data_IF_747756443506
#
_entry.id   IF_747756443506
#
_cell.length_a   1.000
_cell.length_b   1.000
_cell.length_c   1.000
_cell.angle_alpha   90.00
_cell.angle_beta   90.00
_cell.angle_gamma   90.00
#
_symmetry.space_group_name_H-M   'P 1'
#
loop_
_entity.id
_entity.type
_entity.pdbx_description
1 polymer ?
#
# COMPACT_ATOMS: atom_id res chain seq x y z
N UNK A 1 15.04 0.32 27.92
CA UNK A 1 15.11 -0.71 26.44
C UNK A 1 14.41 -2.05 26.17
N UNK A 2 13.91 -2.61 25.40
CA UNK A 2 13.76 -4.18 25.98
C UNK A 2 15.03 -5.26 25.80
N UNK A 3 14.77 -6.03 26.44
CA UNK A 3 15.97 -7.41 26.25
C UNK A 3 16.43 -7.90 24.66
N UNK A 4 17.44 -7.55 24.19
CA UNK A 4 17.47 -8.18 22.78
C UNK A 4 17.64 -9.96 23.18
N UNK A 5 17.93 -10.57 24.30
CA UNK A 5 18.09 -11.30 24.04
C UNK A 5 15.98 -12.16 24.00
N UNK A 6 15.11 -11.50 24.59
CA UNK A 6 14.10 -11.83 24.30
C UNK A 6 13.38 -11.31 23.42
N UNK A 7 14.31 -10.76 22.24
CA UNK A 7 12.94 -10.65 21.26
C UNK A 7 12.75 -11.77 20.25
N UNK A 8 11.45 -11.92 20.23
CA UNK A 8 10.29 -13.00 19.33
C UNK A 8 10.65 -13.02 18.30
N UNK A 9 10.21 -11.51 17.77
CA UNK A 9 10.24 -11.23 15.90
C UNK A 9 10.70 -10.44 15.58
N UNK A 10 11.89 -11.33 14.11
CA UNK A 10 12.81 -10.41 13.60
C UNK A 10 12.02 -10.65 12.28
N UNK A 11 12.59 -9.04 11.48
CA UNK A 11 11.91 -8.34 10.62
C UNK A 11 13.27 -8.28 9.59
N UNK A 12 12.66 -9.24 8.51
CA UNK A 12 13.73 -9.00 7.33
C UNK A 12 13.36 -7.47 7.06
N UNK A 13 14.84 -6.69 6.37
CA UNK A 13 14.44 -5.58 5.55
C UNK A 13 15.83 -5.60 5.06
N UNK A 14 15.92 -6.08 3.95
CA UNK A 14 17.22 -6.39 3.18
C UNK A 14 17.21 -5.15 1.36
N UNK A 15 15.91 -4.42 1.62
CA UNK A 15 15.94 -3.36 0.77
C UNK A 15 16.70 -2.26 0.65
N UNK A 16 17.37 -1.97 -0.44
CA UNK A 16 18.50 -0.89 -0.06
C UNK A 16 17.83 0.56 -0.60
N UNK A 17 16.66 0.53 -1.37
CA UNK A 17 15.74 1.78 -2.07
C UNK A 17 14.35 1.89 -1.26
N UNK A 18 14.00 2.74 -1.03
CA UNK A 18 12.68 3.01 -0.45
C UNK A 18 11.70 2.28 -1.37
N UNK A 19 10.76 1.71 -0.62
CA UNK A 19 9.50 1.27 -1.44
C UNK A 19 8.07 0.84 -0.96
N UNK A 20 7.25 0.85 -1.69
CA UNK A 20 5.80 0.58 -0.63
C UNK A 20 6.20 -1.32 0.12
N UNK A 21 6.97 -1.76 0.07
CA UNK A 21 7.10 -2.73 1.02
C UNK A 21 8.30 -1.86 2.45
N UNK A 22 8.90 -0.84 2.11
CA UNK A 22 9.41 -0.39 3.68
C UNK A 22 8.57 0.75 4.11
N UNK A 23 8.01 1.28 3.15
CA UNK A 23 6.69 2.07 3.84
C UNK A 23 5.86 1.42 4.59
N UNK A 24 5.33 0.32 4.12
CA UNK A 24 4.19 -0.57 5.30
C UNK A 24 5.33 -0.99 6.70
N UNK A 25 6.45 -1.54 5.92
CA UNK A 25 7.16 -2.37 7.30
C UNK A 25 7.61 -0.63 8.15
N UNK A 26 7.64 0.31 8.17
CA UNK A 26 7.68 1.29 9.30
C UNK A 26 6.51 1.40 9.75
N UNK A 27 5.50 1.59 8.53
CA UNK A 27 4.47 2.06 9.50
C UNK A 27 3.62 1.17 10.56
N UNK A 28 4.12 -0.63 10.29
CA UNK A 28 3.59 -1.36 11.34
C UNK A 28 4.23 -1.54 12.32
N UNK A 29 5.71 -1.36 12.06
CA UNK A 29 6.58 -0.89 13.05
C UNK A 29 5.83 -0.58 14.44
N UNK A 30 5.96 0.55 14.67
CA UNK A 30 5.35 1.36 15.49
C UNK A 30 3.74 0.78 16.31
N UNK A 31 3.16 -0.08 15.46
CA UNK A 31 1.92 -1.02 16.16
C UNK A 31 2.39 -2.35 16.67
N UNK A 32 3.06 -3.00 15.47
CA UNK A 32 3.75 -4.45 16.20
C UNK A 32 4.68 -4.45 17.68
N UNK A 33 5.56 -3.13 17.64
CA UNK A 33 6.57 -3.29 19.13
C UNK A 33 5.51 -2.63 19.97
N UNK A 34 4.60 -2.40 20.55
CA UNK A 34 3.55 -2.40 21.23
C UNK A 34 3.14 -3.68 22.06
N UNK A 35 3.10 -4.89 20.92
CA UNK A 35 2.43 -6.20 21.37
C UNK A 35 3.50 -7.27 21.65
N UNK A 36 4.40 -6.90 20.66
CA UNK A 36 5.61 -7.95 20.21
C UNK A 36 6.70 -7.44 20.96
N UNK A 37 8.20 -8.26 21.31
CA UNK A 37 9.51 -7.77 21.36
C UNK A 37 10.04 -8.43 20.30
N UNK A 38 10.24 -6.83 19.55
CA UNK A 38 10.97 -7.22 18.14
C UNK A 38 12.39 -7.00 17.55
N UNK A 39 13.04 -7.20 16.31
CA UNK A 39 14.25 -6.58 16.01
C UNK A 39 14.23 -6.45 14.46
N UNK A 40 14.84 -5.35 13.82
CA UNK A 40 14.73 -5.46 12.05
C UNK A 40 16.07 -5.69 11.74
N UNK A 41 16.08 -7.00 10.65
CA UNK A 41 17.57 -7.45 10.43
C UNK A 41 17.71 -6.41 9.35
N UNK A 42 19.03 -5.34 9.04
CA UNK A 42 19.07 -4.39 8.56
C UNK A 42 18.60 -3.11 8.79
N UNK A 43 19.08 -2.50 8.26
CA UNK A 43 18.68 -0.81 8.84
C UNK A 43 18.15 0.25 7.99
N UNK A 44 18.37 0.01 6.78
CA UNK A 44 18.20 1.12 5.52
C UNK A 44 16.45 1.63 6.32
N UNK A 45 16.28 2.87 6.31
CA UNK A 45 14.98 3.79 6.68
C UNK A 45 14.63 3.37 7.34
N UNK A 46 15.07 2.59 8.25
CA UNK A 46 14.12 2.31 9.74
C UNK A 46 14.64 3.16 10.94
N UNK A 47 13.32 3.81 11.25
CA UNK A 47 13.85 5.13 12.09
C UNK A 47 14.29 4.27 13.77
N UNK A 48 15.49 5.01 14.14
CA UNK A 48 16.11 4.99 15.48
C UNK A 48 15.49 4.49 16.51
N UNK A 49 14.28 4.85 16.73
CA UNK A 49 13.85 3.89 18.00
C UNK A 49 13.67 2.78 17.76
N UNK A 50 13.80 1.84 16.79
CA UNK A 50 13.33 0.34 16.75
C UNK A 50 14.99 -0.03 16.87
N UNK A 51 15.04 -1.17 17.13
CA UNK A 51 16.16 -1.85 17.22
C UNK A 51 16.44 -2.27 15.85
N UNK A 52 17.63 -2.05 15.52
CA UNK A 52 18.04 -3.02 14.26
C UNK A 52 19.50 -4.10 14.63
N UNK A 53 19.50 -5.10 13.50
CA UNK A 53 20.35 -6.13 13.89
C UNK A 53 21.27 -6.42 12.78
N UNK A 54 22.57 -6.69 12.35
CA UNK A 54 23.02 -7.07 11.03
C UNK A 54 22.77 -8.54 11.19
N UNK A 55 23.18 -9.33 10.18
CA UNK A 55 23.00 -11.02 10.16
C UNK A 55 24.07 -11.59 11.31
N UNK A 56 25.01 -11.26 11.32
CA UNK A 56 25.82 -11.54 12.55
C UNK A 56 25.10 -11.74 14.15
N UNK A 57 24.30 -10.59 14.52
CA UNK A 57 23.89 -10.75 15.30
C UNK A 57 22.96 -11.46 15.66
N UNK A 58 22.12 -10.87 14.04
CA UNK A 58 21.00 -12.18 13.88
C UNK A 58 21.69 -13.87 14.12
N UNK A 59 22.27 -14.51 13.36
CA UNK A 59 22.69 -15.53 13.50
C UNK A 59 22.83 -15.87 15.53
N UNK A 60 24.16 -15.48 15.61
CA UNK A 60 23.98 -15.34 17.48
C UNK A 60 22.88 -14.95 18.29
N UNK A 61 21.94 -14.11 18.11
CA UNK A 61 20.84 -14.21 18.78
C UNK A 61 19.56 -15.69 18.29
N UNK A 62 20.02 -16.17 17.10
CA UNK A 62 18.62 -17.14 17.10
C UNK A 62 18.88 -18.56 17.16
N UNK A 63 20.56 -18.76 17.46
CA UNK A 63 21.50 -19.80 18.22
C UNK A 63 20.47 -20.63 19.26
N UNK A 64 20.06 -20.07 19.81
CA UNK A 64 18.83 -21.05 21.05
C UNK A 64 18.05 -20.24 20.84
N UNK A 65 16.74 -21.04 21.40
CA UNK A 65 15.50 -20.78 21.86
C UNK A 65 15.58 -19.56 22.95
N UNK A 66 14.05 -19.03 22.75
CA UNK A 66 13.63 -17.97 24.05
C UNK A 66 13.44 -19.16 25.12
N UNK A 67 13.38 -17.93 26.19
CA UNK A 67 13.60 -18.91 27.63
C UNK A 67 12.33 -19.46 28.05
N UNK A 68 11.70 -19.22 27.17
CA UNK A 68 10.00 -19.94 27.16
C UNK A 68 10.24 -21.42 26.25
N UNK A 69 10.97 -21.82 25.92
CA UNK A 69 11.41 -22.58 25.09
C UNK A 69 10.85 -22.81 23.59
N UNK A 70 10.24 -21.51 23.11
CA UNK A 70 9.94 -21.28 22.19
C UNK A 70 11.24 -20.89 20.73
N UNK A 71 10.69 -21.54 19.51
CA UNK A 71 11.54 -20.50 18.48
C UNK A 71 11.03 -19.09 18.24
N UNK A 72 11.66 -18.35 17.82
CA UNK A 72 11.51 -17.26 17.12
C UNK A 72 11.49 -16.72 15.74
N UNK A 73 10.32 -16.03 15.43
CA UNK A 73 9.89 -15.95 13.91
C UNK A 73 10.94 -15.00 13.40
N UNK A 74 11.17 -15.32 12.43
CA UNK A 74 11.56 -14.66 11.38
C UNK A 74 10.47 -14.02 10.16
N UNK A 75 10.29 -13.35 9.94
CA UNK A 75 9.60 -12.75 9.17
C UNK A 75 9.84 -12.33 7.49
N UNK A 76 9.45 -12.74 6.71
CA UNK A 76 10.23 -11.94 5.11
C UNK A 76 9.04 -11.71 4.35
N UNK A 77 9.53 -11.06 3.10
CA UNK A 77 9.00 -10.58 2.35
C UNK A 77 9.25 -10.55 0.89
N UNK A 78 10.74 -11.07 1.04
CA UNK A 78 11.27 -10.73 -0.80
C UNK A 78 12.64 -11.95 -0.24
N UNK A 79 12.97 -12.48 -1.63
CA UNK A 79 13.35 -14.09 -1.58
C UNK A 79 15.25 -13.97 -1.06
N UNK A 80 15.48 -12.94 -0.93
CA UNK A 80 17.03 -12.78 0.28
C UNK A 80 16.82 -12.69 1.31
N UNK A 81 15.32 -12.19 1.86
CA UNK A 81 15.00 -12.36 3.02
C UNK A 81 14.64 -13.46 3.39
N UNK A 82 14.25 -14.73 2.60
CA UNK A 82 14.14 -16.10 2.81
C UNK A 82 15.55 -16.56 2.60
N UNK A 83 16.08 -16.72 1.76
CA UNK A 83 17.57 -16.88 1.51
C UNK A 83 18.41 -16.50 3.05
N UNK A 84 18.09 -15.65 3.78
CA UNK A 84 19.12 -15.13 4.68
C UNK A 84 18.24 -16.42 6.02
N UNK A 85 17.13 -16.42 6.30
CA UNK A 85 16.51 -17.18 7.19
C UNK A 85 16.69 -18.49 6.81
N UNK A 86 16.45 -18.78 5.45
CA UNK A 86 17.12 -20.23 5.26
C UNK A 86 18.77 -20.69 5.35
N UNK A 87 19.73 -20.18 5.36
CA UNK A 87 21.04 -20.29 5.71
C UNK A 87 21.10 -20.23 6.85
N UNK A 88 20.51 -19.28 7.76
CA UNK A 88 20.26 -19.37 9.49
C UNK A 88 19.97 -20.87 9.74
N UNK A 89 18.76 -21.15 9.36
CA UNK A 89 18.53 -22.63 9.70
C UNK A 89 19.02 -23.59 9.71
N UNK A 90 19.39 -23.73 8.34
CA UNK A 90 19.81 -25.26 7.99
C UNK A 90 21.82 -25.59 7.99
N UNK A 91 22.01 -23.98 7.94
CA UNK A 91 23.82 -24.01 7.72
C UNK A 91 24.42 -23.45 9.61
N UNK A 92 23.72 -22.53 9.92
CA UNK A 92 23.87 -22.09 11.15
C UNK A 92 23.31 -22.64 12.42
N UNK A 93 22.00 -23.63 12.05
CA UNK A 93 20.89 -24.10 13.03
C UNK A 93 20.05 -23.59 14.47
N UNK A 94 20.22 -22.16 13.31
CA UNK A 94 19.50 -20.92 14.20
C UNK A 94 17.84 -22.31 14.62
N UNK A 95 17.55 -21.46 15.84
CA UNK A 95 15.83 -22.24 16.09
C UNK A 95 15.13 -20.86 15.70
N UNK A 96 14.87 -20.81 15.04
CA UNK A 96 13.62 -19.82 13.98
C UNK A 96 12.79 -20.74 13.56
N UNK A 97 11.68 -19.86 13.41
CA UNK A 97 10.49 -20.18 11.94
C UNK A 97 10.62 -19.28 11.10
N UNK A 98 10.11 -19.58 9.84
CA UNK A 98 10.26 -18.20 9.25
C UNK A 98 8.83 -18.12 8.40
N UNK A 99 8.37 -17.18 8.41
CA UNK A 99 7.25 -16.97 7.47
C UNK A 99 7.31 -15.81 6.33
N UNK A 100 6.44 -15.93 5.23
CA UNK A 100 6.75 -15.22 4.33
C UNK A 100 5.40 -14.83 3.94
N UNK A 101 5.43 -13.36 3.45
CA UNK A 101 4.49 -12.49 3.18
C UNK A 101 4.25 -12.33 2.06
N UNK A 102 3.48 -13.24 1.09
CA UNK A 102 3.58 -13.11 -0.15
C UNK A 102 2.36 -11.61 -0.74
N UNK A 103 2.87 -11.05 -2.07
CA UNK A 103 2.54 -9.78 -2.36
C UNK A 103 2.26 -10.02 -3.92
N UNK A 104 2.47 -11.09 -4.32
CA UNK A 104 2.48 -11.55 -5.46
C UNK A 104 1.63 -10.70 -6.94
N UNK A 105 2.10 -10.10 -7.90
CA UNK A 105 1.11 -9.68 -8.65
C UNK A 105 1.18 -10.30 -10.05
N UNK A 106 2.09 -11.39 -9.91
CA UNK A 106 2.23 -12.65 -11.17
C UNK A 106 2.72 -13.44 -10.86
N UNK A 107 2.72 -14.76 -11.20
CA UNK A 107 3.42 -15.84 -10.70
C UNK A 107 4.59 -16.12 -10.75
N UNK A 108 4.84 -16.61 -9.38
CA UNK A 108 6.39 -17.03 -8.99
C UNK A 108 7.41 -17.61 -9.97
N UNK A 109 8.78 -17.42 -10.06
CA UNK A 109 9.62 -18.35 -10.95
C UNK A 109 9.90 -19.22 -9.64
N UNK A 110 10.15 -20.66 -10.97
CA UNK A 110 10.42 -21.56 -9.80
C UNK A 110 11.69 -21.47 -8.98
N UNK A 111 12.80 -20.90 -8.86
CA UNK A 111 13.36 -20.56 -7.59
C UNK A 111 12.59 -19.95 -6.62
N UNK A 112 12.15 -18.96 -6.99
CA UNK A 112 10.94 -18.63 -5.50
C UNK A 112 9.88 -19.36 -5.30
N UNK A 113 9.13 -20.07 -5.84
CA UNK A 113 8.42 -21.17 -5.71
C UNK A 113 9.12 -22.14 -4.86
N UNK A 114 10.02 -22.44 -5.26
CA UNK A 114 11.62 -23.47 -4.29
C UNK A 114 11.66 -22.55 -2.55
N UNK A 115 11.95 -21.50 -2.47
CA UNK A 115 12.01 -20.67 -1.28
C UNK A 115 10.88 -21.00 -0.90
N UNK A 116 9.50 -20.77 -1.18
CA UNK A 116 8.03 -20.63 -0.46
C UNK A 116 8.05 -21.75 -0.31
N UNK A 117 8.03 -22.96 -0.48
CA UNK A 117 7.83 -24.30 -0.47
C UNK A 117 9.10 -24.83 1.35
N UNK A 118 9.83 -24.10 1.20
CA UNK A 118 10.79 -24.15 2.36
C UNK A 118 10.43 -23.22 3.88
N UNK A 119 9.16 -22.50 3.93
CA UNK A 119 8.87 -21.53 4.33
C UNK A 119 7.96 -22.74 5.85
N UNK A 120 7.97 -22.02 6.70
CA UNK A 120 7.06 -22.50 7.86
C UNK A 120 5.64 -22.32 7.54
N UNK A 121 5.47 -21.01 7.45
CA UNK A 121 4.31 -20.52 7.38
C UNK A 121 4.07 -19.04 5.73
N UNK A 122 3.26 -19.54 5.15
CA UNK A 122 2.93 -18.19 3.85
C UNK A 122 1.64 -17.68 4.37
N UNK A 123 2.06 -16.41 4.45
CA UNK A 123 0.52 -15.45 4.45
C UNK A 123 0.99 -14.31 3.13
N UNK A 124 -0.92 -14.17 2.42
CA UNK A 124 -1.50 -13.44 1.49
C UNK A 124 -1.50 -12.34 2.06
N UNK A 125 -1.59 -11.24 1.13
CA UNK A 125 -2.01 -10.21 1.09
C UNK A 125 -3.75 -9.95 0.50
N UNK A 126 -3.71 -10.67 -0.35
CA UNK A 126 -5.68 -10.83 -0.64
C UNK A 126 -5.57 -12.29 -1.60
N UNK A 127 -7.02 -12.71 -1.86
CA UNK A 127 -7.31 -13.73 -2.94
C UNK A 127 -6.48 -13.89 -4.62
N UNK A 128 -6.51 -13.04 -4.97
CA UNK A 128 -5.72 -12.67 -6.10
C UNK A 128 -4.17 -12.67 -5.72
N UNK A 129 -3.30 -12.42 -4.56
CA UNK A 129 -1.55 -12.74 -4.08
C UNK A 129 -1.84 -13.97 -4.07
N UNK A 130 -2.75 -14.55 -3.53
CA UNK A 130 -2.97 -16.32 -2.90
C UNK A 130 -3.05 -17.20 -4.43
N UNK A 131 -3.66 -16.84 -5.01
CA UNK A 131 -3.74 -17.52 -6.24
C UNK A 131 -2.69 -17.84 -7.20
N UNK A 132 -1.37 -16.99 -6.77
CA UNK A 132 -0.30 -17.09 -7.87
C UNK A 132 0.43 -17.76 -6.58
N UNK A 133 0.56 -18.63 -5.21
CA UNK A 133 0.92 -19.72 -4.55
C UNK A 133 0.57 -20.91 -4.86
N UNK A 134 1.44 -21.83 -5.09
CA UNK A 134 1.58 -23.10 -5.58
C UNK A 134 0.47 -23.87 -4.66
N UNK A 135 0.52 -23.63 -3.02
CA UNK A 135 -0.27 -24.03 -2.30
C UNK A 135 -1.24 -22.96 -1.62
N UNK A 136 -2.50 -23.03 -0.97
CA UNK A 136 -2.92 -21.84 -0.23
C UNK A 136 -2.25 -21.45 1.04
N UNK A 137 -1.98 -20.50 1.13
CA UNK A 137 -1.75 -19.47 2.28
C UNK A 137 -2.65 -20.10 3.71
N UNK A 138 -1.23 -20.13 4.32
CA UNK A 138 -1.94 -20.09 5.85
C UNK A 138 -2.87 -19.02 6.65
N UNK A 139 -2.86 -17.95 6.21
CA UNK A 139 -3.79 -16.78 5.95
C UNK A 139 -3.93 -15.81 5.32
N UNK A 140 -4.86 -14.90 5.20
CA UNK A 140 -5.17 -13.71 3.77
C UNK A 140 -5.15 -12.35 5.35
N UNK A 141 -4.33 -11.87 5.31
CA UNK A 141 -4.11 -10.45 6.01
C UNK A 141 -3.79 -9.62 5.26
N UNK A 142 -4.59 -8.65 4.99
CA UNK A 142 -4.38 -7.37 4.20
C UNK A 142 -3.97 -6.02 4.38
N UNK A 143 -3.13 -5.68 3.89
CA UNK A 143 -2.56 -4.51 4.33
C UNK A 143 -3.58 -3.10 4.54
N UNK A 144 -3.06 -2.77 5.67
CA UNK A 144 -4.24 -1.38 6.00
C UNK A 144 -3.77 -0.38 5.91
N UNK A 145 -4.42 0.89 6.16
CA UNK A 145 -3.92 2.36 6.08
C UNK A 145 -3.88 2.90 7.57
N UNK A 146 -2.78 3.85 8.22
CA UNK A 146 -2.32 4.22 9.25
C UNK A 146 -3.71 5.83 9.20
N UNK A 147 -5.34 5.31 9.62
CA UNK A 147 -6.12 6.16 10.47
C UNK A 147 -5.82 7.35 10.96
N UNK A 148 -4.91 7.52 11.46
CA UNK A 148 -4.25 8.81 12.58
C UNK A 148 -3.75 9.62 11.71
N UNK A 149 -3.45 8.57 10.40
CA UNK A 149 -2.54 9.93 9.33
C UNK A 149 -3.82 10.48 8.40
N UNK A 150 -4.12 9.12 7.78
CA UNK A 150 -5.42 9.31 6.99
C UNK A 150 -7.16 8.97 7.61
N UNK A 151 -7.37 10.19 7.70
CA UNK A 151 -8.95 10.91 8.18
C UNK A 151 -9.65 11.47 7.04
N UNK A 152 -11.18 10.81 7.24
CA UNK A 152 -12.25 12.01 6.55
C UNK A 152 -12.05 13.41 7.65
N UNK A 153 -11.70 14.67 6.83
CA UNK A 153 -12.24 16.06 7.25
C UNK A 153 -13.61 16.35 7.88
N UNK A 154 -13.68 16.96 9.02
CA UNK A 154 -15.20 17.08 9.51
C UNK A 154 -15.84 17.94 8.15
N UNK A 155 -15.01 19.03 7.22
CA UNK A 155 -16.00 19.35 6.16
C UNK A 155 -14.87 19.31 4.98
N UNK A 156 -14.91 18.73 4.01
CA UNK A 156 -14.60 18.73 2.99
C UNK A 156 -14.29 19.75 1.90
N UNK A 157 -14.78 20.63 1.83
CA UNK A 157 -15.12 21.68 1.17
C UNK A 157 -14.27 22.60 1.81
N UNK A 158 -14.14 22.59 3.13
CA UNK A 158 -13.15 23.71 3.72
C UNK A 158 -11.66 22.99 3.60
N UNK A 159 -11.26 21.91 3.67
CA UNK A 159 -10.04 21.02 3.06
C UNK A 159 -9.87 21.43 1.82
N UNK A 160 -10.40 21.67 0.57
CA UNK A 160 -10.54 21.41 -0.90
C UNK A 160 -9.84 23.17 -0.66
N UNK A 161 -10.83 24.20 0.06
CA UNK A 161 -10.21 25.90 0.01
C UNK A 161 -9.34 26.43 0.70
N UNK A 162 -9.03 25.64 1.44
CA UNK A 162 -7.35 25.13 2.17
C UNK A 162 -6.30 25.01 1.51
N UNK A 163 -6.63 24.10 0.30
CA UNK A 163 -5.78 23.84 -0.77
C UNK A 163 -4.98 24.92 -1.86
N UNK A 164 -5.85 26.20 -2.16
CA UNK A 164 -6.02 27.16 -2.99
C UNK A 164 -5.92 26.56 -4.59
N UNK A 165 -6.70 25.00 -4.73
CA UNK A 165 -6.96 25.27 -6.35
C UNK A 165 -8.12 25.66 -6.83
N UNK A 166 -8.27 25.72 -7.95
CA UNK A 166 -9.69 26.74 -9.08
C UNK A 166 -10.42 25.11 -8.71
N UNK A 167 -11.27 26.02 -8.71
CA UNK A 167 -12.98 25.02 -8.59
C UNK A 167 -13.01 24.69 -7.08
N UNK A 168 -14.15 23.78 -7.26
CA UNK A 168 -14.76 23.64 -5.80
C UNK A 168 -14.91 21.79 -5.75
N UNK A 169 -14.47 21.17 -6.52
CA UNK A 169 -14.38 19.64 -6.55
C UNK A 169 -12.82 19.20 -6.94
N UNK A 170 -11.98 18.41 -5.73
CA UNK A 170 -10.66 18.03 -6.26
C UNK A 170 -10.71 16.33 -6.38
N UNK A 171 -10.74 15.73 -7.77
CA UNK A 171 -10.21 14.68 -7.93
C UNK A 171 -8.36 14.52 -8.22
N UNK A 172 -7.91 13.84 -7.07
CA UNK A 172 -6.81 13.67 -7.35
C UNK A 172 -6.24 11.86 -7.44
N UNK A 173 -5.28 12.09 -8.24
CA UNK A 173 -4.31 10.63 -8.42
C UNK A 173 -3.07 10.82 -7.78
N UNK A 174 -2.10 9.98 -7.13
CA UNK A 174 -1.50 9.86 -6.35
C UNK A 174 -0.38 8.93 -6.40
N UNK A 175 1.10 9.14 -6.50
CA UNK A 175 1.65 8.09 -6.66
C UNK A 175 2.79 8.51 -8.03
N UNK A 176 4.34 7.57 -8.91
CA UNK A 176 4.89 8.14 -8.87
C UNK A 176 4.07 8.34 -10.30
N UNK A 177 4.99 9.39 -11.26
CA UNK A 177 4.26 9.57 -12.38
C UNK A 177 5.00 8.91 -13.42
N UNK A 178 4.13 8.18 -14.28
CA UNK A 178 4.47 6.42 -15.00
C UNK A 178 3.79 6.04 -15.61
N UNK A 179 4.23 5.55 -16.61
CA UNK A 179 2.90 4.86 -17.57
C UNK A 179 2.37 3.74 -16.50
N UNK A 180 2.91 3.03 -15.76
CA UNK A 180 2.11 2.26 -15.30
C UNK A 180 1.25 2.13 -14.03
N UNK A 181 1.08 3.59 -14.02
CA UNK A 181 0.04 4.26 -12.71
C UNK A 181 -1.02 4.84 -13.35
N UNK A 182 -1.08 4.74 -15.07
CA UNK A 182 -2.38 5.28 -15.85
C UNK A 182 -2.67 6.48 -15.62
N UNK A 183 -1.74 7.90 -15.42
CA UNK A 183 -1.97 9.43 -15.51
C UNK A 183 -2.34 10.18 -16.88
N UNK A 184 -1.97 9.26 -17.64
CA UNK A 184 -2.61 9.50 -19.11
C UNK A 184 -4.23 8.77 -19.28
N UNK A 185 -4.57 8.15 -18.66
CA UNK A 185 -6.01 7.55 -18.43
C UNK A 185 -6.43 8.27 -17.88
N UNK A 186 -6.50 9.13 -16.71
CA UNK A 186 -6.94 10.15 -15.95
C UNK A 186 -7.25 11.08 -16.88
N UNK A 187 -6.18 11.56 -17.42
CA UNK A 187 -5.92 13.12 -18.09
C UNK A 187 -6.41 12.69 -19.67
N UNK A 188 -6.56 11.93 -20.15
CA UNK A 188 -7.25 11.68 -21.63
C UNK A 188 -8.86 11.75 -20.72
N UNK A 189 -9.20 11.09 -20.23
CA UNK A 189 -11.03 10.92 -19.29
C UNK A 189 -11.07 12.76 -19.52
N UNK A 190 -10.20 13.45 -18.32
CA UNK A 190 -10.75 14.51 -17.59
C UNK A 190 -10.38 15.57 -18.64
N UNK A 191 -9.61 15.29 -20.23
CA UNK A 191 -9.76 16.29 -21.24
C UNK A 191 -11.30 16.21 -22.04
N UNK A 192 -12.09 15.00 -22.07
CA UNK A 192 -13.39 14.80 -22.33
C UNK A 192 -14.53 15.27 -21.49
N UNK A 193 -14.47 15.43 -19.78
CA UNK A 193 -15.25 16.14 -19.03
C UNK A 193 -15.42 17.47 -18.66
N UNK A 194 -13.88 17.94 -18.59
CA UNK A 194 -13.79 19.07 -17.44
C UNK A 194 -14.10 20.60 -17.94
N UNK A 195 -14.52 20.53 -19.53
CA UNK A 195 -14.66 21.56 -20.46
C UNK A 195 -16.43 21.70 -19.98
N UNK A 196 -17.36 21.03 -19.53
CA UNK A 196 -18.30 21.00 -19.51
C UNK A 196 -18.70 20.50 -17.80
N UNK A 197 -17.97 20.55 -16.94
CA UNK A 197 -17.73 20.67 -15.63
C UNK A 197 -16.78 21.87 -14.81
N UNK A 198 -16.63 23.24 -14.66
CA UNK A 198 -16.01 23.48 -14.54
C UNK A 198 -15.50 24.18 -12.94
N UNK A 199 -16.54 23.21 -12.41
CA UNK A 199 -15.81 23.35 -10.55
C UNK A 199 -14.75 22.11 -10.71
N UNK A 200 -14.42 21.08 -10.88
CA UNK A 200 -13.58 19.85 -10.76
C UNK A 200 -11.78 20.19 -11.26
N UNK A 201 -10.86 20.26 -10.87
CA UNK A 201 -9.78 20.53 -11.02
C UNK A 201 -9.30 19.03 -10.74
N UNK A 202 -8.01 18.11 -11.38
CA UNK A 202 -7.52 17.18 -11.48
C UNK A 202 -5.95 17.81 -11.09
N UNK A 203 -5.63 16.62 -9.81
CA UNK A 203 -4.66 17.04 -9.00
C UNK A 203 -3.72 15.99 -9.13
N UNK A 204 -2.45 16.29 -9.87
CA UNK A 204 -1.75 14.84 -10.15
C UNK A 204 -0.33 15.14 -9.24
N UNK A 205 -0.09 14.18 -8.24
CA UNK A 205 0.62 14.70 -7.10
C UNK A 205 1.55 13.02 -7.45
N UNK A 206 3.03 13.20 -7.33
CA UNK A 206 4.14 11.98 -6.98
C UNK A 206 5.58 12.88 -8.09
N UNK A 207 6.19 12.09 -7.74
CA UNK A 207 7.88 12.77 -8.70
C UNK A 207 7.67 11.25 -9.82
N UNK A 208 8.67 12.02 -10.44
CA UNK A 208 9.10 11.85 -11.89
C UNK A 208 10.55 11.53 -11.57
N UNK A 209 10.94 10.61 -12.28
CA UNK A 209 12.02 10.10 -12.50
C UNK A 209 12.44 10.43 -14.08
N UNK A 210 13.92 10.14 -14.18
CA UNK A 210 14.55 11.16 -15.23
C UNK A 210 13.68 10.21 -16.61
N UNK A 211 14.14 9.02 -16.08
CA UNK A 211 13.25 8.08 -17.68
C UNK A 211 11.77 8.35 -17.92
N UNK A 212 11.16 8.90 -16.97
CA UNK A 212 9.34 8.80 -17.16
C UNK A 212 9.57 10.55 -17.30
N UNK A 213 10.24 11.28 -17.94
CA UNK A 213 10.14 12.58 -17.86
C UNK A 213 9.49 13.16 -19.32
N UNK A 214 9.67 11.94 -20.38
CA UNK A 214 8.90 11.71 -21.69
C UNK A 214 7.63 11.79 -22.01
N UNK A 215 7.30 10.75 -20.97
CA UNK A 215 6.03 10.61 -20.94
C UNK A 215 5.36 11.32 -20.15
N UNK A 216 5.73 12.07 -19.28
CA UNK A 216 4.95 13.75 -18.18
C UNK A 216 5.54 14.17 -19.57
N UNK A 217 6.47 14.52 -20.35
CA UNK A 217 6.22 16.07 -21.12
C UNK A 217 5.27 15.70 -22.34
N UNK A 218 4.63 14.23 -22.64
CA UNK A 218 3.65 13.64 -23.52
C UNK A 218 2.46 14.83 -23.17
N UNK A 219 2.28 14.62 -21.76
CA UNK A 219 0.99 14.47 -20.99
C UNK A 219 0.46 15.88 -20.69
N UNK A 220 1.80 16.82 -20.68
CA UNK A 220 2.07 18.04 -20.71
C UNK A 220 1.36 18.83 -21.84
N UNK A 221 1.58 18.58 -23.06
CA UNK A 221 1.59 19.02 -24.25
C UNK A 221 0.23 18.84 -24.79
N UNK A 222 -0.61 17.50 -24.17
CA UNK A 222 -2.28 17.46 -24.35
C UNK A 222 -2.94 17.67 -23.06
N UNK A 223 -2.44 18.34 -22.15
CA UNK A 223 -3.18 19.30 -21.20
C UNK A 223 -3.07 21.06 -21.92
N UNK A 224 -2.03 21.41 -21.82
CA UNK A 224 -1.89 22.83 -22.74
C UNK A 224 -2.48 22.81 -23.88
N UNK A 225 -2.41 21.79 -24.92
CA UNK A 225 -3.31 22.00 -26.42
C UNK A 225 -4.80 21.94 -25.81
N UNK A 226 -5.80 21.58 -24.59
CA UNK A 226 -6.66 21.59 -24.10
C UNK A 226 -6.92 22.78 -23.85
N UNK A 227 -5.92 23.45 -23.18
CA UNK A 227 -6.24 24.69 -22.77
C UNK A 227 -7.11 24.54 -20.94
N UNK A 228 -5.97 23.26 -20.53
CA UNK A 228 -6.62 22.79 -19.05
C UNK A 228 -5.62 23.18 -18.54
N UNK A 229 -4.36 23.56 -18.26
CA UNK A 229 -3.33 23.46 -17.70
C UNK A 229 -3.52 24.18 -16.04
N UNK A 230 -4.32 25.10 -16.39
CA UNK A 230 -4.95 26.01 -14.87
C UNK A 230 -5.64 24.73 -14.12
N UNK A 231 -6.49 24.07 -14.51
CA UNK A 231 -7.38 22.39 -14.27
C UNK A 231 -6.55 21.47 -13.79
N UNK A 232 -5.59 20.84 -14.55
CA UNK A 232 -4.70 19.34 -14.84
C UNK A 232 -3.47 20.09 -13.80
N UNK A 233 -3.31 19.83 -12.92
CA UNK A 233 -2.00 20.27 -12.35
C UNK A 233 -1.12 19.53 -11.71
N UNK A 234 0.26 19.76 -11.79
CA UNK A 234 1.04 18.70 -11.68
C UNK A 234 1.80 19.04 -10.34
N UNK A 235 1.83 18.42 -8.81
CA UNK A 235 2.28 18.84 -8.22
C UNK A 235 3.66 18.54 -7.86
N UNK A 236 4.11 17.57 -8.10
CA UNK A 236 5.24 17.11 -8.14
C UNK A 236 5.67 16.30 -6.87
N UNK A 237 6.56 15.59 -6.15
CA UNK A 237 6.93 14.85 -4.96
C UNK A 237 5.85 15.76 -3.95
N UNK A 238 5.44 15.68 -3.30
CA UNK A 238 5.14 15.94 -1.79
C UNK A 238 5.73 15.27 -0.37
N UNK A 239 5.93 15.87 0.49
CA UNK A 239 6.26 15.09 1.64
C UNK A 239 5.42 14.33 2.43
N UNK A 240 5.96 13.29 3.46
CA UNK A 240 5.07 12.58 4.19
C UNK A 240 3.90 13.34 4.52
N UNK A 241 4.32 14.52 5.32
CA UNK A 241 3.12 15.01 6.13
C UNK A 241 1.76 15.99 5.73
N UNK A 242 2.52 16.18 3.83
CA UNK A 242 1.85 17.08 3.05
C UNK A 242 0.56 16.42 2.86
N UNK A 243 1.04 14.59 2.45
CA UNK A 243 -0.07 14.12 1.69
C UNK A 243 -1.43 14.21 2.61
N UNK A 244 -1.57 13.91 3.68
CA UNK A 244 -2.79 13.59 4.23
C UNK A 244 -3.89 14.42 4.10
N UNK A 245 -3.51 15.84 4.09
CA UNK A 245 -4.19 17.50 3.70
C UNK A 245 -4.50 17.30 2.35
N UNK A 246 -3.59 16.79 1.43
CA UNK A 246 -3.78 16.67 -0.08
C UNK A 246 -5.48 15.71 -0.30
N UNK A 247 -5.32 14.44 0.61
CA UNK A 247 -6.46 13.58 0.39
C UNK A 247 -7.28 14.00 0.99
N UNK A 248 -7.69 14.66 1.81
CA UNK A 248 -8.31 15.42 2.43
C UNK A 248 -9.32 16.28 2.14
N UNK A 249 -8.94 17.01 0.57
CA UNK A 249 -9.19 17.98 -0.12
C UNK A 249 -9.78 17.40 -1.05
N UNK A 250 -9.58 16.03 -1.72
CA UNK A 250 -9.70 15.35 -2.81
C UNK A 250 -11.24 14.86 -2.47
N UNK A 251 -12.27 15.10 -3.58
CA UNK A 251 -13.54 14.39 -3.16
C UNK A 251 -13.73 12.96 -4.34
N UNK A 252 -12.52 13.08 -5.20
CA UNK A 252 -12.05 11.70 -5.86
C UNK A 252 -10.89 11.68 -5.72
N UNK A 253 -10.32 10.20 -5.71
CA UNK A 253 -9.28 9.81 -5.54
C UNK A 253 -9.11 8.43 -6.63
N UNK A 254 -8.64 8.88 -7.72
CA UNK A 254 -8.13 7.83 -8.38
C UNK A 254 -7.04 7.03 -8.69
N UNK A 255 -6.96 5.70 -8.77
CA UNK A 255 -5.92 4.62 -9.23
C UNK A 255 -6.36 4.03 -10.26
N UNK A 256 -5.40 4.68 -11.18
CA UNK A 256 -5.64 3.74 -12.80
C UNK A 256 -4.61 3.02 -12.87
N UNK A 257 -3.76 2.14 -12.16
CA UNK A 257 -2.81 1.26 -12.60
C UNK A 257 -3.12 0.83 -13.70
N UNK A 258 -2.48 0.42 -14.39
CA UNK A 258 -1.81 -0.55 -15.82
C UNK A 258 -1.48 -2.19 -14.97
N UNK A 259 -0.59 -1.97 -13.76
CA UNK A 259 0.08 -3.15 -12.40
C UNK A 259 0.26 -2.62 -11.90
N UNK A 260 -0.69 -3.49 -10.81
CA UNK A 260 -0.54 -3.00 -9.27
C UNK A 260 -0.63 -4.38 -8.64
N UNK A 261 0.47 -4.16 -7.17
CA UNK A 261 0.31 -5.36 -6.59
C UNK A 261 -0.57 -5.41 -5.54
N UNK A 262 -0.49 -4.57 -4.24
CA UNK A 262 -1.60 -4.04 -3.65
C UNK A 262 -2.43 -2.61 -3.67
N UNK A 263 -1.42 -1.79 -3.93
CA UNK A 263 -2.01 -0.06 -4.00
C UNK A 263 -2.90 0.25 -2.90
N UNK A 264 -2.05 1.07 -2.19
CA UNK A 264 -2.76 1.65 -0.55
C UNK A 264 -3.11 2.87 -0.96
N UNK A 265 -2.95 3.66 -2.43
CA UNK A 265 -3.53 4.73 -2.24
C UNK A 265 -5.32 4.74 -2.21
N UNK A 266 -5.53 3.67 -3.20
CA UNK A 266 -7.32 4.32 -2.98
C UNK A 266 -7.77 4.25 -1.12
N UNK A 267 -7.39 3.28 -1.01
CA UNK A 267 -7.73 3.12 0.73
C UNK A 267 -7.11 4.34 1.14
N UNK A 268 -5.89 4.75 1.14
CA UNK A 268 -5.73 6.53 1.89
C UNK A 268 -6.79 7.40 1.27
N UNK A 269 -7.73 7.31 0.21
CA UNK A 269 -7.98 8.04 -0.43
C UNK A 269 -9.75 7.90 0.30
N UNK A 270 -10.00 6.68 0.35
CA UNK A 270 -11.25 6.04 1.31
C UNK A 270 -11.21 6.61 2.62
N UNK A 271 -10.20 6.62 3.32
CA UNK A 271 -9.67 6.58 4.92
C UNK A 271 -10.67 8.14 4.86
N UNK A 272 -9.81 9.03 3.88
CA UNK A 272 -9.36 10.71 3.75
C UNK A 272 -11.26 10.41 3.13
N UNK A 273 -12.37 10.11 3.49
CA UNK A 273 -13.57 10.73 2.47
C UNK A 273 -13.67 10.58 1.72
N UNK A 274 -13.23 10.23 0.54
CA UNK A 274 -13.34 10.33 -0.58
C UNK A 274 -13.76 9.40 -1.39
N UNK A 275 -14.63 9.24 -2.43
CA UNK A 275 -14.63 8.22 -3.50
C UNK A 275 -13.81 8.03 -4.33
N UNK A 276 -13.73 6.96 -4.26
CA UNK A 276 -12.36 6.24 -5.64
C UNK A 276 -12.59 5.78 -6.51
N UNK A 277 -12.12 6.31 -7.86
CA UNK A 277 -12.40 5.77 -9.22
C UNK A 277 -11.13 4.58 -9.57
N UNK A 278 -11.47 3.64 -9.91
CA UNK A 278 -9.77 2.67 -9.90
C UNK A 278 -10.31 2.08 -11.56
N UNK A 279 -9.18 1.29 -11.37
CA UNK A 279 -8.61 0.23 -12.50
C UNK A 279 -8.98 -0.96 -12.06
N UNK A 280 -9.15 -2.49 -12.68
CA UNK A 280 -9.57 -3.33 -11.64
C UNK A 280 -8.31 -4.98 -11.60
N UNK A 281 -7.26 -3.64 -11.38
CA UNK A 281 -5.61 -4.21 -10.64
C UNK A 281 -5.34 -4.08 -9.78
N UNK A 282 -4.07 -5.07 -9.21
CA UNK A 282 -3.91 -5.54 -7.70
C UNK A 282 -5.08 -6.05 -6.95
N UNK A 283 -5.28 -5.38 -6.28
CA UNK A 283 -6.73 -6.11 -4.91
C UNK A 283 -7.62 -5.03 -5.34
N UNK A 284 -8.33 -4.16 -6.10
CA UNK A 284 -9.19 -2.85 -6.06
C UNK A 284 -10.64 -3.41 -6.13
N UNK A 285 -10.23 -4.73 -7.67
CA UNK A 285 -11.72 -5.15 -8.12
C UNK A 285 -12.12 -6.23 -6.78
N UNK A 286 -11.15 -6.94 -5.85
CA UNK A 286 -11.78 -7.26 -5.36
C UNK A 286 -12.09 -6.81 -3.69
N UNK A 287 -11.70 -5.81 -3.49
CA UNK A 287 -11.73 -4.85 -1.96
C UNK A 287 -12.66 -3.72 -2.27
N UNK A 288 -13.01 -2.90 -3.03
CA UNK A 288 -13.80 -2.10 -3.41
C UNK A 288 -15.16 -2.24 -4.04
N UNK A 289 -15.88 -2.03 -3.31
CA UNK A 289 -17.47 -1.99 -3.56
C UNK A 289 -17.95 -1.31 -5.05
N UNK A 290 -18.19 -1.81 -5.80
CA UNK A 290 -18.63 -0.96 -6.96
C UNK A 290 -19.37 -0.65 -6.85
N UNK A 291 -19.98 1.17 -7.05
CA UNK A 291 -21.00 1.58 -6.76
C UNK A 291 -21.67 2.57 -5.64
N UNK A 292 -20.86 1.80 -4.40
CA UNK A 292 -20.90 1.94 -2.79
C UNK A 292 -19.93 2.69 -2.48
N UNK A 293 -18.83 2.35 -2.92
CA UNK A 293 -17.62 2.94 -2.50
C UNK A 293 -17.20 3.84 -3.68
N UNK A 294 -17.27 4.19 -4.37
CA UNK A 294 -16.62 4.53 -5.92
C UNK A 294 -17.20 3.69 -7.51
N UNK A 295 -16.18 3.68 -8.18
CA UNK A 295 -16.31 2.77 -9.27
C UNK A 295 -14.96 2.05 -9.51
N UNK A 296 -15.36 0.95 -10.23
CA UNK A 296 -13.99 0.01 -10.38
C UNK A 296 -14.43 0.24 -12.33
N UNK A 297 -13.12 0.33 -12.80
CA UNK A 297 -13.58 0.51 -14.51
C UNK A 297 -12.47 -0.78 -15.09
N UNK A 298 -12.42 -0.89 -15.95
CA UNK A 298 -11.66 -2.17 -17.08
C UNK A 298 -10.04 -1.25 -17.03
N UNK A 299 -9.16 -2.05 -16.93
CA UNK A 299 -7.73 -1.62 -16.90
C UNK A 299 -7.44 -0.45 -18.60
N UNK A 300 -7.11 0.36 -18.59
CA UNK A 300 -6.83 1.38 -19.99
C UNK A 300 -8.27 1.43 -21.04
N UNK A 301 -9.58 1.59 -19.80
CA UNK A 301 -10.50 2.13 -20.58
C UNK A 301 -10.93 3.41 -20.72
N UNK A 302 -10.45 4.43 -21.17
CA UNK A 302 -10.55 5.83 -21.13
C UNK A 302 -12.14 6.04 -21.16
N UNK A 303 -13.06 5.25 -22.16
CA UNK A 303 -14.06 5.94 -22.22
C UNK A 303 -15.36 5.27 -20.78
N UNK A 304 -15.13 4.40 -20.21
CA UNK A 304 -15.27 3.94 -18.88
C UNK A 304 -14.94 4.62 -17.66
N UNK A 305 -13.75 5.12 -17.50
CA UNK A 305 -12.86 6.89 -17.13
C UNK A 305 -13.42 7.74 -17.21
N UNK A 306 -14.53 8.28 -18.38
CA UNK A 306 -14.80 9.31 -18.30
C UNK A 306 -16.68 9.46 -18.01
N UNK A 307 -16.78 8.43 -18.59
CA UNK A 307 -18.29 7.82 -18.04
C UNK A 307 -18.52 7.89 -16.06
N UNK A 308 -17.55 7.52 -15.52
CA UNK A 308 -18.15 6.88 -14.36
C UNK A 308 -17.05 8.27 -13.16
N UNK A 309 -16.22 9.26 -14.23
CA UNK A 309 -15.45 10.58 -13.79
C UNK A 309 -16.95 11.42 -14.01
N UNK A 310 -17.35 11.30 -14.57
CA UNK A 310 -18.51 12.40 -14.84
C UNK A 310 -19.84 12.10 -14.03
N UNK A 311 -20.29 11.48 -13.89
CA UNK A 311 -21.36 10.79 -12.42
C UNK A 311 -20.91 11.19 -11.70
N UNK A 312 -19.69 11.09 -10.83
CA UNK A 312 -19.88 11.31 -9.75
C UNK A 312 -18.94 12.54 -9.45
N UNK A 313 -18.55 13.11 -10.59
CA UNK A 313 -18.74 14.91 -10.65
C UNK A 313 -20.23 15.37 -10.23
N UNK A 314 -20.95 14.79 -11.42
CA UNK A 314 -22.35 15.73 -11.58
C UNK A 314 -23.02 15.22 -10.31
N UNK A 315 -23.00 14.68 -9.45
CA UNK A 315 -24.08 13.55 -8.96
C UNK A 315 -23.26 13.89 -6.91
N UNK A 316 -22.86 15.00 -7.00
CA UNK A 316 -21.84 15.47 -5.66
C UNK A 316 -22.84 15.27 -4.59
N UNK A 317 -24.29 14.57 -3.90
CA UNK A 317 -24.68 14.00 -3.04
C UNK A 317 -24.04 12.58 -3.06
N UNK A 318 -24.68 12.08 -4.05
CA UNK A 318 -24.13 10.49 -4.09
C UNK A 318 -22.84 10.39 -4.29
N UNK A 319 -21.56 11.24 -4.21
CA UNK A 319 -20.23 10.96 -4.85
C UNK A 319 -19.50 11.04 -2.93
N UNK A 320 -20.30 12.17 -1.83
CA UNK A 320 -20.26 12.61 -1.06
C UNK A 320 -20.70 10.97 0.24
N UNK A 321 -21.83 10.64 -0.21
CA UNK A 321 -22.24 9.34 0.38
C UNK A 321 -21.35 8.35 0.43
N UNK A 322 -20.69 7.72 -0.92
CA UNK A 322 -19.61 7.03 -1.63
C UNK A 322 -18.62 7.46 -0.74
N UNK A 323 -17.75 8.36 -0.72
CA UNK A 323 -17.09 8.86 0.66
C UNK A 323 -17.20 8.56 2.16
N UNK A 324 -18.43 8.85 2.31
CA UNK A 324 -18.62 8.46 3.67
C UNK A 324 -18.77 6.60 4.09
N UNK A 325 -19.01 6.12 3.16
CA UNK A 325 -19.34 4.91 3.03
C UNK A 325 -17.69 4.05 3.33
N UNK A 326 -17.26 5.08 2.17
CA UNK A 326 -15.78 3.88 1.92
C UNK A 326 -14.66 4.60 3.00
N UNK A 327 -15.24 5.25 3.76
CA UNK A 327 -14.44 6.32 5.15
C UNK A 327 -14.73 4.69 6.19
N UNK A 328 -15.68 4.32 6.51
CA UNK A 328 -16.02 3.45 7.50
C UNK A 328 -15.89 2.10 7.28
N UNK A 329 -16.11 2.17 5.81
CA UNK A 329 -15.45 0.31 5.63
C UNK A 329 -14.00 0.12 5.82
N UNK A 330 -13.45 1.09 4.96
CA UNK A 330 -11.81 1.39 5.58
C UNK A 330 -11.49 1.25 7.23
N UNK A 331 -11.76 1.87 7.94
CA UNK A 331 -11.83 1.58 9.26
C UNK A 331 -12.40 0.76 9.86
N UNK A 332 -13.46 0.16 9.60
CA UNK A 332 -13.65 -1.28 9.80
C UNK A 332 -12.51 -3.01 9.11
N UNK A 333 -12.65 -2.61 7.83
CA UNK A 333 -11.79 -4.10 7.42
C UNK A 333 -9.87 -3.62 7.15
N UNK A 334 -9.74 -2.07 6.96
CA UNK A 334 -8.78 -2.16 6.42
C UNK A 334 -7.69 -1.62 7.52
N UNK A 335 -7.67 -1.24 9.04
CA UNK A 335 -7.04 -0.53 9.59
C UNK A 335 -5.65 -1.31 9.68
N UNK A 336 -4.18 -0.02 9.83
CA UNK A 336 -2.79 -1.32 9.83
C UNK A 336 -3.02 -1.68 11.80
N UNK A 337 -3.82 -1.23 12.30
CA UNK A 337 -3.93 -2.01 13.34
C UNK A 337 -4.69 -3.14 13.64
N UNK A 338 -5.60 -3.61 12.48
CA UNK A 338 -5.83 -4.76 12.21
C UNK A 338 -5.62 -5.50 11.50
N UNK A 339 -4.10 -4.82 10.56
CA UNK A 339 -3.59 -5.38 9.87
C UNK A 339 -2.61 -5.62 11.08
N UNK A 340 -1.91 -4.94 12.00
CA UNK A 340 -0.82 -5.37 13.10
C UNK A 340 -1.40 -6.55 14.33
N UNK A 341 -2.69 -6.30 14.42
CA UNK A 341 -3.03 -7.70 15.33
C UNK A 341 -3.33 -8.83 14.55
N UNK A 342 -3.81 -8.93 13.53
CA UNK A 342 -3.78 -10.43 12.36
C UNK A 342 -2.47 -10.53 12.22
N UNK A 343 -1.43 -9.58 11.96
CA UNK A 343 -0.33 -10.78 12.13
C UNK A 343 0.84 -11.23 13.38
N UNK A 344 0.20 -10.55 14.60
CA UNK A 344 0.95 -10.93 15.45
C UNK A 344 0.11 -11.94 16.04
N UNK A 345 -1.17 -12.10 15.86
CA UNK A 345 -1.85 -13.17 16.01
C UNK A 345 -1.83 -15.13 15.31
N UNK A 346 -1.45 -14.29 13.93
CA UNK A 346 -0.59 -16.06 13.14
C UNK A 346 0.62 -15.83 13.90
N UNK A 347 1.83 -14.72 13.79
CA UNK A 347 3.19 -15.03 14.77
C UNK A 347 2.64 -15.74 15.25
N UNK A 348 2.44 -16.28 16.67
CA UNK A 348 1.96 -16.26 17.82
C UNK A 348 1.37 -17.78 17.62
N UNK A 349 0.15 -17.70 16.92
CA UNK A 349 -0.04 -19.16 16.46
C UNK A 349 0.84 -19.82 15.42
N UNK A 350 2.15 -19.43 14.70
CA UNK A 350 3.12 -20.18 14.50
C UNK A 350 4.35 -20.65 15.39
N UNK A 351 4.21 -19.97 16.13
CA UNK A 351 5.21 -19.95 17.24
C UNK A 351 4.90 -20.74 18.38
N UNK A 352 3.47 -21.15 18.51
CA UNK A 352 3.39 -22.32 19.34
C UNK A 352 3.19 -23.93 18.44
N UNK A 353 2.80 -23.72 17.19
CA UNK A 353 2.86 -24.86 16.77
C UNK A 353 4.38 -25.95 16.70
N UNK A 354 3.52 -26.91 17.15
CA UNK A 354 4.98 -27.94 16.91
C UNK A 354 5.24 -28.02 15.21
N UNK A 355 6.46 -28.22 15.54
CA UNK A 355 7.48 -28.52 13.93
C UNK A 355 7.09 -29.80 13.84
N UNK A 356 6.66 -30.26 12.93
CA UNK A 356 6.20 -31.50 12.71
C UNK A 356 7.74 -31.68 11.20
#
# INVERSE_FOLDING_TARGET
>A
MRNLEEVELIIGNSGKNFSGVTSITIQLLSYQYKEINLAVLGSSFIPNEFKTINFYQFIKLTRNKLSNGKNRIFFTRRNDEMIQGLIAKYIFGSKIKIIFLSTAQRDHTKFTKLLISKMDSVISTSKKAASYLVKEPDAIIPHGVDLKRFSAPINKKDSWDKLNFPGTLGIGIFGRVRHSKGIDILVDAALNILPNNPSATVIICGETQIEDQPYKKKIISKIKKANLDDRIIFLGKKTFEELPKLFQGMTVVAALSRNEGYGLTPFEGMASGAAVLTSSEGVWDEMIRDGIDGYVVNTNDVNQTSEKLDLLIKNSSKTKIMGENAAEYVKQNFSIETEAKKLIGHIRHVQNSETF
#
